data_IF_656210653467
#
_entry.id   IF_656210653467
#
_cell.length_a   1.000
_cell.length_b   1.000
_cell.length_c   1.000
_cell.angle_alpha   90.00
_cell.angle_beta   90.00
_cell.angle_gamma   90.00
#
_symmetry.space_group_name_H-M   'P 1'
#
loop_
_entity.id
_entity.type
_entity.pdbx_description
1 polymer ?
#
# COMPACT_ATOMS: atom_id res chain seq x y z
N UNK A 1 15.40 -18.09 -0.94
CA UNK A 1 13.93 -18.25 -1.78
C UNK A 1 12.92 -19.00 -1.00
N UNK A 2 12.31 -18.90 -0.02
CA UNK A 2 11.47 -19.96 0.16
C UNK A 2 10.30 -19.29 -0.30
N UNK A 3 9.74 -20.21 -0.79
CA UNK A 3 8.81 -20.32 -1.57
C UNK A 3 7.15 -19.86 -1.10
N UNK A 4 6.61 -18.79 -1.39
CA UNK A 4 5.18 -18.21 -1.04
C UNK A 4 4.14 -18.86 -1.61
N UNK A 5 4.70 -20.54 -1.86
CA UNK A 5 3.62 -21.01 -1.91
C UNK A 5 2.70 -21.85 -1.38
N UNK A 6 2.13 -21.72 0.04
CA UNK A 6 1.03 -22.30 1.01
C UNK A 6 0.83 -21.17 1.89
N UNK A 7 1.10 -19.96 1.51
CA UNK A 7 0.16 -19.19 2.54
C UNK A 7 -0.57 -18.29 2.32
N UNK A 8 -1.87 -18.43 3.24
CA UNK A 8 -3.16 -18.28 3.26
C UNK A 8 -3.38 -16.42 3.22
N UNK A 9 -2.87 -16.22 2.07
CA UNK A 9 -2.84 -14.76 1.40
C UNK A 9 -4.32 -14.26 1.50
N UNK A 10 -5.56 -15.24 1.24
CA UNK A 10 -7.17 -14.93 0.51
C UNK A 10 -7.40 -15.21 1.96
N UNK A 11 -7.48 -16.15 2.78
CA UNK A 11 -8.07 -16.33 4.22
C UNK A 11 -7.83 -14.89 5.09
N UNK A 12 -6.31 -14.55 5.26
CA UNK A 12 -5.49 -13.42 5.62
C UNK A 12 -6.91 -11.70 5.21
N UNK A 13 -6.49 -12.27 3.70
CA UNK A 13 -7.66 -10.29 2.87
C UNK A 13 -9.30 -10.83 3.53
N UNK A 14 -9.52 -12.28 3.24
CA UNK A 14 -11.12 -11.92 3.94
C UNK A 14 -11.36 -11.70 5.14
N UNK A 15 -10.91 -11.91 5.99
CA UNK A 15 -10.52 -11.85 7.68
C UNK A 15 -10.70 -10.22 7.81
N UNK A 16 -9.56 -9.64 7.00
CA UNK A 16 -9.62 -7.95 7.13
C UNK A 16 -10.03 -7.43 6.88
N UNK A 17 -10.74 -7.33 5.20
CA UNK A 17 -10.90 -6.69 4.74
C UNK A 17 -12.72 -7.00 4.18
N UNK A 18 -13.01 -8.40 4.20
CA UNK A 18 -14.48 -8.66 3.99
C UNK A 18 -14.49 -8.80 2.54
N UNK A 19 -13.31 -9.07 1.33
CA UNK A 19 -13.85 -9.02 -0.03
C UNK A 19 -13.77 -10.40 -0.36
N UNK A 20 -14.21 -10.40 -1.52
CA UNK A 20 -14.77 -11.71 -2.63
C UNK A 20 -13.99 -12.18 -2.86
N UNK A 21 -13.56 -13.29 -3.69
CA UNK A 21 -12.55 -14.21 -3.94
C UNK A 21 -11.91 -13.72 -5.25
N UNK A 22 -13.03 -12.80 -5.90
CA UNK A 22 -13.31 -11.91 -6.93
C UNK A 22 -12.07 -10.84 -7.28
N UNK A 23 -12.29 -10.20 -6.33
CA UNK A 23 -12.30 -8.73 -5.92
C UNK A 23 -10.31 -9.45 -5.42
N UNK A 24 -10.01 -10.35 -4.64
CA UNK A 24 -8.58 -10.60 -3.99
C UNK A 24 -7.70 -11.20 -5.17
N UNK A 25 -8.41 -12.24 -6.21
CA UNK A 25 -7.96 -12.62 -7.31
C UNK A 25 -7.98 -11.57 -8.63
N UNK A 26 -8.27 -10.82 -8.49
CA UNK A 26 -8.38 -9.10 -9.39
C UNK A 26 -7.10 -8.56 -8.57
N UNK A 27 -6.59 -8.50 -7.70
CA UNK A 27 -5.49 -7.74 -6.66
C UNK A 27 -4.45 -8.84 -7.08
N UNK A 28 -4.44 -10.03 -6.88
CA UNK A 28 -3.12 -10.51 -6.83
C UNK A 28 -2.51 -11.11 -7.77
N UNK A 29 -3.76 -11.70 -8.55
CA UNK A 29 -3.24 -12.35 -10.09
C UNK A 29 -3.48 -11.18 -11.13
N UNK A 30 -4.56 -10.11 -11.20
CA UNK A 30 -4.18 -9.17 -12.01
C UNK A 30 -3.51 -8.09 -11.99
N UNK A 31 -2.85 -7.73 -10.92
CA UNK A 31 -2.12 -6.83 -10.35
C UNK A 31 -0.45 -7.65 -10.72
N UNK A 32 -0.22 -8.79 -11.24
CA UNK A 32 1.08 -9.69 -10.44
C UNK A 32 2.13 -8.76 -10.96
N UNK A 33 3.22 -8.24 -10.49
CA UNK A 33 4.36 -7.61 -10.57
C UNK A 33 4.27 -6.25 -11.09
N UNK A 34 3.23 -5.97 -10.23
CA UNK A 34 2.90 -4.17 -10.23
C UNK A 34 3.01 -3.83 -8.75
N UNK A 35 3.51 -4.74 -8.24
CA UNK A 35 3.48 -4.67 -6.57
C UNK A 35 4.41 -5.21 -5.80
N UNK A 36 5.37 -4.62 -5.02
CA UNK A 36 6.02 -5.24 -3.88
C UNK A 36 5.27 -5.80 -2.57
N UNK A 37 5.45 -7.47 -2.17
CA UNK A 37 4.40 -7.40 -1.02
C UNK A 37 5.77 -7.96 0.08
N UNK A 38 4.94 -7.51 0.99
CA UNK A 38 5.55 -7.77 2.55
C UNK A 38 4.84 -8.84 3.07
N UNK A 39 5.81 -9.69 3.93
CA UNK A 39 4.97 -10.59 4.59
C UNK A 39 5.28 -10.52 6.16
N UNK A 40 4.68 -11.01 6.77
CA UNK A 40 5.25 -12.15 8.49
C UNK A 40 4.34 -13.51 8.68
N UNK A 41 5.90 -14.15 8.73
CA UNK A 41 5.66 -15.15 8.57
C UNK A 41 6.28 -16.38 9.79
N UNK A 42 5.39 -16.80 10.90
CA UNK A 42 5.86 -17.48 11.69
C UNK A 42 5.43 -18.98 11.74
N UNK A 43 6.05 -20.26 11.87
CA UNK A 43 5.41 -21.43 11.95
C UNK A 43 4.61 -21.73 10.45
N UNK A 44 5.09 -21.17 9.55
CA UNK A 44 4.45 -21.73 8.15
C UNK A 44 2.88 -20.84 7.90
N UNK A 45 2.68 -19.84 8.84
CA UNK A 45 1.61 -19.05 9.06
C UNK A 45 1.91 -17.79 8.16
N UNK A 46 1.05 -17.49 7.63
CA UNK A 46 0.99 -15.99 7.35
C UNK A 46 -0.03 -14.80 8.30
N UNK A 47 1.09 -14.09 8.82
CA UNK A 47 0.36 -13.55 10.30
C UNK A 47 0.05 -11.95 9.89
N UNK A 48 1.30 -11.67 9.09
CA UNK A 48 0.81 -10.01 8.34
C UNK A 48 0.98 -9.73 7.03
N UNK A 49 0.64 -8.81 6.27
CA UNK A 49 0.74 -8.51 4.77
C UNK A 49 0.68 -7.40 4.75
N UNK A 50 1.60 -6.79 3.46
CA UNK A 50 1.83 -5.15 2.67
C UNK A 50 1.92 -5.06 1.90
N UNK A 51 1.17 -4.12 0.83
CA UNK A 51 1.72 -4.62 -0.51
C UNK A 51 2.22 -2.66 -0.62
N UNK A 52 3.35 -2.36 -1.81
CA UNK A 52 3.74 -1.39 -2.00
C UNK A 52 3.34 -1.06 -3.82
N UNK A 53 2.22 -0.78 -3.95
CA UNK A 53 2.59 -0.25 -5.40
C UNK A 53 2.93 0.76 -6.31
N UNK A 54 3.76 1.12 -7.25
CA UNK A 54 4.43 1.99 -7.69
C UNK A 54 3.56 3.07 -8.50
N UNK A 55 3.28 4.38 -8.27
CA UNK A 55 2.74 5.24 -8.90
C UNK A 55 3.45 6.57 -9.79
N UNK A 56 3.35 6.92 -10.88
CA UNK A 56 3.63 8.48 -11.08
C UNK A 56 2.63 9.63 -10.79
N UNK A 57 3.45 10.87 -10.31
CA UNK A 57 2.94 12.27 -10.31
C UNK A 57 3.49 13.00 -10.48
N UNK A 58 3.38 13.73 -11.87
CA UNK A 58 4.21 15.20 -12.16
C UNK A 58 5.51 14.55 -12.71
N UNK A 59 5.90 13.39 -12.79
CA UNK A 59 7.38 13.00 -12.54
C UNK A 59 7.79 12.51 -11.64
N UNK A 60 7.21 12.64 -10.09
CA UNK A 60 7.53 11.82 -9.26
C UNK A 60 7.28 10.56 -8.77
N UNK A 61 7.71 10.09 -8.04
CA UNK A 61 7.50 8.28 -8.06
C UNK A 61 6.93 8.01 -6.84
N UNK A 62 5.83 7.60 -6.89
CA UNK A 62 5.16 7.72 -5.58
C UNK A 62 4.84 5.79 -4.92
N UNK A 63 5.25 5.43 -4.23
CA UNK A 63 4.85 4.44 -3.54
C UNK A 63 3.39 4.60 -2.63
N UNK A 64 2.77 3.60 -2.96
CA UNK A 64 1.41 3.10 -2.62
C UNK A 64 1.22 2.42 -1.55
N UNK A 65 1.24 2.70 -0.56
CA UNK A 65 0.82 1.25 0.33
C UNK A 65 -0.51 0.82 0.44
N UNK A 66 -0.96 -0.34 0.29
CA UNK A 66 -2.38 -1.20 -0.16
C UNK A 66 -2.50 -1.89 0.68
N UNK A 67 -3.85 -2.45 1.10
CA UNK A 67 -4.03 -3.92 1.66
C UNK A 67 -2.80 -4.35 2.79
N UNK A 68 -3.08 -3.24 3.85
CA UNK A 68 -2.00 -3.77 5.00
C UNK A 68 -3.14 -4.67 6.10
N UNK A 69 -2.95 -5.98 6.23
CA UNK A 69 -3.42 -6.87 6.88
C UNK A 69 -2.60 -7.48 8.02
N UNK A 70 -2.96 -7.55 8.88
CA UNK A 70 -2.69 -8.46 10.28
C UNK A 70 -3.76 -9.29 10.80
N UNK A 71 -3.59 -10.83 10.97
CA UNK A 71 -4.45 -11.54 11.58
C UNK A 71 -4.78 -11.06 12.95
N UNK A 72 -6.38 -10.96 13.26
CA UNK A 72 -6.81 -10.41 14.58
C UNK A 72 -6.13 -11.25 15.91
N UNK A 73 -6.09 -12.45 15.87
CA UNK A 73 -4.71 -12.93 16.92
C UNK A 73 -3.56 -12.89 16.65
N UNK A 74 -3.16 -11.91 15.92
CA UNK A 74 -1.19 -11.67 15.73
C UNK A 74 -1.37 -10.26 15.76
N UNK A 75 -3.26 -9.14 15.99
CA UNK A 75 -2.96 -7.82 16.16
C UNK A 75 -1.64 -7.25 17.66
N UNK A 76 -1.10 -6.23 17.42
CA UNK A 76 -0.67 -5.45 18.74
C UNK A 76 0.56 -6.11 18.93
N UNK A 77 0.82 -6.67 18.45
CA UNK A 77 2.62 -7.27 18.04
C UNK A 77 3.65 -6.24 17.63
N UNK A 78 3.21 -5.33 16.85
CA UNK A 78 4.29 -4.83 16.16
C UNK A 78 4.43 -5.00 14.35
N UNK A 79 3.23 -6.10 14.09
CA UNK A 79 3.68 -6.20 12.75
C UNK A 79 3.19 -5.24 11.71
N UNK A 80 2.14 -5.19 11.55
CA UNK A 80 1.90 -3.78 10.76
C UNK A 80 3.06 -3.07 10.75
N UNK A 81 3.38 -2.08 12.05
CA UNK A 81 4.72 -1.39 12.59
C UNK A 81 6.40 -1.61 11.61
N UNK A 82 6.00 -3.09 11.92
CA UNK A 82 7.19 -4.06 11.15
C UNK A 82 7.39 -3.43 9.59
N UNK A 83 6.59 -4.14 8.93
CA UNK A 83 6.07 -4.17 7.47
C UNK A 83 6.13 -2.87 7.31
N UNK A 84 5.37 -1.73 7.58
CA UNK A 84 5.11 -0.17 7.18
C UNK A 84 6.94 0.46 6.91
N UNK A 85 7.84 0.42 7.94
CA UNK A 85 8.83 0.72 8.08
C UNK A 85 9.99 0.28 7.03
N UNK A 86 9.41 -1.17 6.79
CA UNK A 86 10.57 -1.68 5.88
C UNK A 86 10.01 -1.10 4.86
N UNK A 87 8.84 -1.12 4.35
CA UNK A 87 8.49 -0.54 3.15
C UNK A 87 9.04 0.79 2.81
N UNK A 88 8.85 2.05 3.75
CA UNK A 88 9.44 3.23 3.95
C UNK A 88 10.65 3.03 3.66
N UNK A 89 11.56 2.40 3.99
CA UNK A 89 13.29 2.39 3.56
C UNK A 89 13.51 1.33 2.46
N UNK A 90 12.37 0.77 2.23
CA UNK A 90 13.01 -0.02 1.08
C UNK A 90 12.41 0.85 -0.61
N UNK A 91 11.62 2.40 -0.48
CA UNK A 91 10.84 3.08 -0.98
C UNK A 91 11.88 3.94 -1.46
N UNK A 92 12.54 3.97 0.19
CA UNK A 92 13.96 5.26 -0.05
C UNK A 92 15.00 4.95 -0.67
N UNK A 93 15.91 3.64 -0.78
CA UNK A 93 16.86 3.02 -1.54
C UNK A 93 16.54 2.92 -2.90
N UNK A 94 15.19 2.26 -3.42
CA UNK A 94 14.59 2.28 -4.53
C UNK A 94 14.53 3.86 -5.26
N UNK A 95 14.84 5.04 -4.88
CA UNK A 95 14.77 6.01 -5.45
C UNK A 95 13.10 6.65 -5.12
N UNK A 96 12.16 6.22 -4.53
CA UNK A 96 10.43 7.08 -4.84
C UNK A 96 11.04 8.56 -3.77
N UNK A 97 10.02 8.96 -4.65
CA UNK A 97 9.77 10.59 -4.12
C UNK A 97 9.18 10.78 -2.95
N UNK A 98 7.98 9.66 -2.64
CA UNK A 98 7.34 9.60 -1.79
C UNK A 98 6.86 8.53 -1.52
N UNK A 99 6.08 8.21 -0.31
CA UNK A 99 5.38 7.12 -0.35
C UNK A 99 3.85 7.82 0.52
N UNK A 100 2.60 7.22 -0.31
CA UNK A 100 1.36 7.60 0.13
C UNK A 100 0.25 6.18 0.64
N UNK A 101 -0.62 6.52 1.49
CA UNK A 101 -1.42 5.91 1.13
C UNK A 101 -3.07 6.16 2.05
N UNK A 102 -4.09 5.41 2.01
CA UNK A 102 -5.56 5.86 2.53
C UNK A 102 -5.47 5.46 3.80
N UNK A 103 -5.50 5.73 4.68
CA UNK A 103 -5.81 5.09 6.20
C UNK A 103 -7.54 4.63 5.96
N UNK A 104 -7.70 3.21 6.49
CA UNK A 104 -8.98 2.44 6.20
C UNK A 104 -9.73 3.47 7.83
N UNK A 105 -9.02 3.76 8.37
CA UNK A 105 -9.47 4.01 9.86
C UNK A 105 -8.66 5.52 10.58
N UNK A 106 -9.49 5.98 11.76
CA UNK A 106 -8.72 6.75 12.82
C UNK A 106 -7.54 6.32 13.48
N UNK A 107 -7.64 5.20 14.18
CA UNK A 107 -6.12 4.18 14.04
C UNK A 107 -5.30 3.67 13.37
N UNK A 108 -5.41 3.86 12.57
CA UNK A 108 -4.39 3.15 11.11
C UNK A 108 -3.95 4.79 10.80
N UNK A 109 -4.52 5.82 10.66
CA UNK A 109 -4.23 7.11 10.36
C UNK A 109 -2.89 7.91 11.49
N UNK A 110 -3.06 7.21 12.80
CA UNK A 110 -2.70 7.73 13.97
C UNK A 110 -1.21 6.67 13.44
N UNK A 111 -1.52 5.69 13.45
CA UNK A 111 -0.20 4.47 13.24
C UNK A 111 0.49 5.20 12.25
N UNK A 112 0.17 5.82 11.18
CA UNK A 112 0.68 6.17 10.26
C UNK A 112 1.66 7.61 10.28
N UNK A 113 0.82 8.44 10.93
CA UNK A 113 1.51 9.79 11.53
C UNK A 113 2.30 9.77 12.48
N UNK A 114 2.65 8.44 12.66
CA UNK A 114 4.19 8.47 14.22
C UNK A 114 5.27 7.72 13.13
N UNK A 115 4.97 7.60 11.46
CA UNK A 115 6.10 7.53 10.27
C UNK A 115 6.52 8.71 9.94
N UNK A 116 5.58 9.95 10.53
CA UNK A 116 5.80 10.87 9.71
C UNK A 116 4.57 11.50 8.43
N UNK A 117 3.93 10.94 8.34
CA UNK A 117 2.22 10.97 6.93
C UNK A 117 2.02 11.62 7.78
N UNK A 118 1.57 12.97 6.91
CA UNK A 118 0.83 14.12 7.15
C UNK A 118 -0.29 14.50 6.29
N UNK A 119 -0.66 15.61 6.04
CA UNK A 119 -1.41 15.55 5.36
C UNK A 119 -2.80 14.93 4.58
N UNK A 120 -3.90 15.52 3.93
CA UNK A 120 -4.73 15.48 3.53
C UNK A 120 -5.34 15.72 1.92
N UNK A 121 -5.12 14.79 1.01
CA UNK A 121 -5.52 14.90 -0.67
C UNK A 121 -6.61 13.99 -0.84
N UNK A 122 -7.11 14.55 -1.70
CA UNK A 122 -7.96 13.53 -2.90
C UNK A 122 -7.20 12.64 -3.52
N UNK A 123 -7.69 11.14 -3.47
CA UNK A 123 -6.83 10.69 -4.56
C UNK A 123 -7.79 10.18 -6.03
N UNK A 124 -6.76 10.50 -7.12
CA UNK A 124 -7.56 10.15 -8.09
C UNK A 124 -6.53 8.90 -8.78
N UNK A 125 -6.91 8.13 -8.93
CA UNK A 125 -6.03 6.82 -9.87
C UNK A 125 -6.52 6.70 -11.33
N UNK A 126 -5.08 6.34 -12.67
CA UNK A 126 -5.47 6.48 -13.33
C UNK A 126 -4.18 4.91 -14.02
N UNK A 127 -5.00 4.37 -14.41
CA UNK A 127 -4.90 3.34 -14.89
C UNK A 127 -5.58 2.26 -16.02
N UNK A 128 -4.40 1.53 -16.78
CA UNK A 128 -5.28 0.71 -17.53
C UNK A 128 -6.09 -0.66 -17.50
N UNK A 129 -5.54 -0.99 -15.93
CA UNK A 129 -6.04 -2.12 -14.94
C UNK A 129 -7.59 -1.61 -14.79
N UNK A 130 -8.41 -2.50 -14.53
CA UNK A 130 -9.82 -2.60 -14.24
C UNK A 130 -9.42 -3.07 -12.74
N UNK A 131 -9.48 -2.23 -12.09
CA UNK A 131 -9.34 -2.00 -10.62
C UNK A 131 -9.47 -1.05 -9.60
N UNK A 132 -9.96 -1.01 -8.42
CA UNK A 132 -10.33 0.02 -7.70
C UNK A 132 -9.15 0.30 -6.92
N UNK A 133 -8.45 1.15 -7.14
CA UNK A 133 -7.27 1.07 -5.80
C UNK A 133 -7.65 2.07 -4.69
N UNK A 134 -9.06 2.76 -4.44
CA UNK A 134 -9.06 3.24 -3.19
C UNK A 134 -10.32 2.78 -2.89
N UNK A 135 -11.23 3.32 -1.70
CA UNK A 135 -12.18 2.55 -0.97
C UNK A 135 -13.26 2.16 -1.59
N UNK A 136 -13.94 2.15 -2.45
CA UNK A 136 -14.70 2.32 -3.29
C UNK A 136 -16.34 3.38 -3.26
N UNK A 137 -15.47 4.38 -2.56
CA UNK A 137 -16.14 5.27 -2.31
C UNK A 137 -15.30 6.70 -2.26
N UNK A 138 -15.40 7.22 -3.83
CA UNK A 138 -14.61 8.45 -4.31
C UNK A 138 -14.33 9.40 -2.82
N UNK A 139 -15.05 9.74 -2.06
CA UNK A 139 -15.13 11.30 -1.42
C UNK A 139 -14.48 10.35 0.07
N UNK A 140 -14.16 9.04 0.46
CA UNK A 140 -13.30 8.53 1.14
C UNK A 140 -11.39 8.27 0.99
N UNK A 141 -11.64 8.41 -0.31
CA UNK A 141 -9.94 7.93 -1.15
C UNK A 141 -9.30 9.50 -0.98
N UNK A 142 -9.19 9.42 0.64
CA UNK A 142 -8.15 10.65 1.10
C UNK A 142 -6.72 10.05 1.37
N UNK A 143 -5.79 10.60 0.72
CA UNK A 143 -4.78 10.38 0.64
C UNK A 143 -3.66 11.10 2.67
N UNK A 144 -2.74 10.41 3.08
CA UNK A 144 -2.13 10.93 3.64
C UNK A 144 -0.28 10.34 3.02
N UNK A 145 0.57 11.63 3.51
CA UNK A 145 1.66 11.38 2.48
C UNK A 145 3.18 11.64 3.31
N UNK A 146 4.02 10.70 3.03
CA UNK A 146 5.89 11.38 3.60
C UNK A 146 6.50 11.30 2.88
N UNK A 147 6.90 12.42 2.08
CA UNK A 147 7.76 12.70 0.98
C UNK A 147 9.19 12.42 1.66
N UNK A 148 9.79 11.45 0.44
CA UNK A 148 11.52 11.40 1.06
C UNK A 148 12.18 12.31 0.15
N UNK A 149 12.11 12.71 -0.43
CA UNK A 149 12.65 13.68 -1.54
C UNK A 149 12.27 15.26 -1.50
N UNK A 150 13.69 15.99 -0.74
CA UNK A 150 13.05 17.31 -0.60
C UNK A 150 13.05 18.17 -1.35
N UNK A 151 13.16 18.12 -2.22
CA UNK A 151 13.19 18.71 -3.58
C UNK A 151 11.36 18.30 -4.49
N UNK A 152 10.62 17.52 -3.67
CA UNK A 152 9.06 17.04 -3.75
C UNK A 152 8.43 18.20 -3.18
N UNK A 153 7.74 19.03 -3.91
CA UNK A 153 6.38 19.81 -3.60
C UNK A 153 5.59 19.46 -3.46
N UNK A 154 4.67 18.99 -2.30
CA UNK A 154 3.01 18.73 -2.22
C UNK A 154 2.11 19.61 -2.37
N UNK A 155 0.74 19.75 -3.43
CA UNK A 155 0.73 20.51 -3.61
C UNK A 155 -0.48 20.83 -1.87
N UNK A 156 -1.31 22.32 -1.92
CA UNK A 156 -1.87 22.45 -1.00
C UNK A 156 -2.71 21.16 -0.14
N UNK A 157 -2.99 20.87 1.07
CA UNK A 157 -3.60 19.70 1.70
C UNK A 157 -5.12 20.18 0.91
N UNK A 158 -6.17 19.45 1.19
CA UNK A 158 -7.46 19.07 0.71
C UNK A 158 -7.62 19.63 -1.02
N UNK A 159 -6.69 19.59 -1.51
CA UNK A 159 -6.56 19.16 -3.36
C UNK A 159 -6.38 18.41 -3.68
N UNK A 160 -6.70 17.44 -5.00
CA UNK A 160 -6.24 16.23 -5.52
C UNK A 160 -5.09 16.02 -5.59
N UNK A 161 -4.69 14.89 -5.76
CA UNK A 161 -3.59 14.25 -6.06
C UNK A 161 -3.53 13.50 -7.34
N UNK A 162 -3.47 12.89 -8.70
CA UNK A 162 -3.53 12.55 -9.38
C UNK A 162 -2.34 11.26 -9.89
N UNK A 163 -2.87 10.23 -9.72
CA UNK A 163 -1.81 8.83 -9.40
C UNK A 163 -1.76 8.32 -10.78
N UNK A 164 -0.71 8.11 -11.40
CA UNK A 164 -0.74 6.74 -12.88
C UNK A 164 -0.19 5.47 -12.43
N UNK A 165 -1.01 5.05 -12.23
CA UNK A 165 0.07 3.49 -12.31
C UNK A 165 0.75 3.01 -13.13
N UNK A 166 1.92 2.71 -12.62
CA UNK A 166 3.25 2.46 -13.36
C UNK A 166 3.50 1.00 -13.14
N UNK A 167 4.65 0.96 -13.88
CA UNK A 167 5.00 -0.83 -14.47
C UNK A 167 6.27 -0.61 -13.67
N UNK A 168 6.76 0.04 -13.19
CA UNK A 168 8.32 -0.32 -12.36
C UNK A 168 8.59 -1.11 -11.89
N UNK A 169 7.52 -1.62 -10.80
CA UNK A 169 7.88 -2.97 -10.86
C UNK A 169 8.10 -4.37 -11.85
N UNK A 170 7.56 -4.14 -12.73
CA UNK A 170 7.63 -4.87 -14.06
C UNK A 170 8.96 -5.23 -14.75
N UNK A 171 9.90 -3.98 -14.30
CA UNK A 171 10.99 -3.62 -15.24
C UNK A 171 12.10 -4.35 -14.44
N UNK A 172 11.98 -4.98 -12.97
CA UNK A 172 12.86 -5.99 -11.94
C UNK A 172 12.10 -6.95 -11.45
N UNK A 173 11.33 -8.15 -12.66
CA UNK A 173 11.54 -9.59 -12.70
C UNK A 173 12.42 -10.22 -12.97
#
# INVERSE_FOLDING_TARGET
MQEERDVDIKGLWKEAFGDDDEFISSFTEGLKGRYKRYTVIEKNRLLSILHVLSFEMDGFRIGYIYGVATLSEARKRGYASQLIKKAIDDCAKMGFDAVVTIPANEELRKLYNRFGFEGCWQAIFISSQDFDFGTGEKEKDLLCALPLNSNMVLPPPHSSLTLHLSDYYEKYK
#
